data_IF_941473219985
#
_entry.id   IF_941473219985
#
_cell.length_a   1.000
_cell.length_b   1.000
_cell.length_c   1.000
_cell.angle_alpha   90.00
_cell.angle_beta   90.00
_cell.angle_gamma   90.00
#
_symmetry.space_group_name_H-M   'P 1'
#
loop_
_entity.id
_entity.type
_entity.pdbx_description
1 polymer ?
#
# COMPACT_ATOMS: atom_id res chain seq x y z
N UNK A 1 -21.92 9.12 25.93
CA UNK A 1 -22.32 7.46 25.33
C UNK A 1 -21.67 7.23 24.19
N UNK A 2 -20.86 7.77 23.32
CA UNK A 2 -19.85 7.28 22.28
C UNK A 2 -18.35 7.09 22.67
N UNK A 3 -18.36 7.28 23.79
CA UNK A 3 -17.01 6.81 24.68
C UNK A 3 -17.25 5.66 25.13
N UNK A 4 -18.10 5.08 25.87
CA UNK A 4 -18.50 4.01 26.44
C UNK A 4 -18.39 2.64 25.31
N UNK A 5 -19.17 3.05 23.89
CA UNK A 5 -19.42 2.27 22.66
C UNK A 5 -17.97 1.89 22.45
N UNK A 6 -16.83 2.81 22.12
CA UNK A 6 -16.20 2.86 21.51
C UNK A 6 -15.06 2.11 22.86
N UNK A 7 -15.04 1.88 23.89
CA UNK A 7 -14.26 1.20 24.94
C UNK A 7 -14.51 -0.65 24.69
N UNK A 8 -16.55 -0.83 24.67
CA UNK A 8 -16.63 -1.85 24.30
C UNK A 8 -16.13 -2.47 23.26
N UNK A 9 -15.94 -1.54 21.95
CA UNK A 9 -15.58 -2.07 20.83
C UNK A 9 -14.21 -2.73 20.90
N UNK A 10 -13.59 -1.61 21.66
CA UNK A 10 -11.95 -1.89 21.68
C UNK A 10 -11.53 -2.91 22.39
N UNK A 11 -12.13 -3.78 23.56
CA UNK A 11 -11.84 -4.42 23.65
C UNK A 11 -12.43 -6.04 23.06
N UNK A 12 -12.87 -5.68 21.97
CA UNK A 12 -13.00 -6.56 20.96
C UNK A 12 -12.25 -7.54 19.70
N UNK A 13 -11.18 -6.07 19.88
CA UNK A 13 -10.31 -5.11 19.07
C UNK A 13 -9.00 -6.30 18.89
N UNK A 14 -8.40 -7.47 18.16
CA UNK A 14 -7.47 -7.81 18.22
C UNK A 14 -6.23 -7.39 17.31
N UNK A 15 -5.48 -7.60 17.13
CA UNK A 15 -4.06 -6.73 17.04
C UNK A 15 -4.55 -5.14 16.33
N UNK A 16 -4.29 -4.71 17.20
CA UNK A 16 -4.61 -2.86 17.61
C UNK A 16 -3.44 -2.13 16.06
N UNK A 17 -3.90 -1.56 15.51
CA UNK A 17 -3.15 -0.97 14.31
C UNK A 17 -2.07 0.36 15.58
N UNK A 18 -0.43 0.31 15.56
CA UNK A 18 -0.20 1.12 15.99
C UNK A 18 -0.46 2.92 15.63
N UNK A 19 -0.91 2.96 14.74
CA UNK A 19 -1.26 4.21 14.08
C UNK A 19 -2.65 4.26 13.88
N UNK A 20 -3.90 6.01 14.21
CA UNK A 20 -4.95 5.84 14.17
C UNK A 20 -5.40 6.72 13.24
N UNK A 21 -6.12 6.84 12.41
CA UNK A 21 -6.79 7.62 11.44
C UNK A 21 -7.96 7.30 12.02
N UNK A 22 -8.87 9.05 11.94
CA UNK A 22 -9.72 9.32 12.22
C UNK A 22 -10.79 9.77 11.21
N UNK A 23 -12.12 9.74 10.51
CA UNK A 23 -12.56 10.91 9.76
C UNK A 23 -14.04 10.75 10.51
N UNK A 24 -14.09 12.31 10.07
CA UNK A 24 -15.84 12.86 11.03
C UNK A 24 -16.02 13.52 9.67
N UNK A 25 -17.68 13.01 10.30
CA UNK A 25 -18.55 14.27 8.60
C UNK A 25 -19.67 14.67 9.45
N UNK A 26 -20.19 16.11 9.70
CA UNK A 26 -21.13 16.81 9.84
C UNK A 26 -22.40 16.06 9.09
N UNK A 27 -23.55 15.63 9.70
CA UNK A 27 -24.70 15.42 8.78
C UNK A 27 -25.69 16.32 8.88
N UNK A 28 -26.36 16.55 7.51
CA UNK A 28 -27.23 17.69 7.75
C UNK A 28 -28.55 16.50 7.35
N UNK A 29 -29.62 16.42 7.86
CA UNK A 29 -31.29 16.45 7.98
C UNK A 29 -31.64 16.82 6.74
N UNK A 30 -32.27 16.60 5.66
CA UNK A 30 -33.23 17.22 4.56
C UNK A 30 -33.98 16.25 4.08
N UNK A 31 -35.27 17.05 3.58
CA UNK A 31 -35.90 16.36 3.22
C UNK A 31 -35.98 15.34 1.97
N UNK A 32 -36.70 14.43 1.25
CA UNK A 32 -36.15 13.10 0.92
C UNK A 32 -35.82 13.21 -0.41
N UNK A 33 -36.12 14.27 -0.94
CA UNK A 33 -35.78 14.93 -2.25
C UNK A 33 -34.61 15.71 -2.72
N UNK A 34 -34.04 15.94 -1.55
CA UNK A 34 -32.79 16.48 -1.67
C UNK A 34 -31.46 15.87 -1.13
N UNK A 35 -31.70 14.41 -1.13
CA UNK A 35 -30.55 13.96 -0.91
C UNK A 35 -28.77 14.11 -1.55
N UNK A 36 -28.24 14.64 -1.05
CA UNK A 36 -26.85 14.96 -1.98
C UNK A 36 -26.14 16.10 -1.31
N UNK A 37 -25.07 16.45 -2.28
CA UNK A 37 -24.08 17.07 -1.97
C UNK A 37 -24.70 18.87 -1.35
N UNK A 38 -24.29 19.19 -0.51
CA UNK A 38 -25.04 20.51 0.21
C UNK A 38 -23.74 21.28 0.65
N UNK A 39 -23.22 22.60 0.49
CA UNK A 39 -22.15 23.23 -0.20
C UNK A 39 -21.59 23.60 1.72
N UNK A 40 -22.36 22.83 2.51
CA UNK A 40 -22.22 23.29 3.93
C UNK A 40 -22.20 21.68 4.50
N UNK A 41 -22.40 20.56 3.99
CA UNK A 41 -22.24 19.11 4.85
C UNK A 41 -23.19 18.29 3.91
N UNK A 42 -22.64 16.89 4.19
CA UNK A 42 -23.82 16.03 3.84
C UNK A 42 -25.45 15.98 4.23
N UNK A 43 -26.25 15.88 3.01
CA UNK A 43 -28.00 16.03 3.47
C UNK A 43 -27.90 14.82 3.06
N UNK A 44 -28.81 14.00 4.07
CA UNK A 44 -29.53 12.62 4.23
C UNK A 44 -30.55 12.44 4.50
N UNK A 45 -31.26 12.09 3.80
CA UNK A 45 -33.13 11.65 3.66
C UNK A 45 -33.63 11.83 4.98
N UNK A 46 -32.87 10.73 5.75
CA UNK A 46 -33.47 10.48 7.50
C UNK A 46 -32.21 9.78 7.91
N UNK A 47 -32.73 9.45 9.30
CA UNK A 47 -31.80 8.90 10.43
C UNK A 47 -32.37 7.28 10.74
N UNK A 48 -32.26 6.98 9.91
CA UNK A 48 -32.90 5.53 9.95
C UNK A 48 -31.40 4.39 10.01
N UNK A 49 -31.74 3.23 10.93
CA UNK A 49 -30.60 2.50 11.35
C UNK A 49 -29.58 2.06 9.69
N UNK A 50 -30.31 1.72 8.56
CA UNK A 50 -29.94 1.59 7.48
C UNK A 50 -29.48 2.77 6.86
N UNK A 51 -29.68 3.50 6.87
CA UNK A 51 -29.16 4.92 6.30
C UNK A 51 -27.76 5.31 7.12
N UNK A 52 -27.78 5.22 8.14
CA UNK A 52 -26.33 5.12 9.33
C UNK A 52 -25.79 4.13 9.23
N UNK A 53 -26.14 2.80 8.52
CA UNK A 53 -25.47 1.78 8.12
C UNK A 53 -24.51 2.03 7.19
N UNK A 54 -24.49 2.54 5.98
CA UNK A 54 -24.43 3.15 4.79
C UNK A 54 -23.27 4.07 4.53
N UNK A 55 -23.60 5.20 6.05
CA UNK A 55 -22.77 6.13 6.15
C UNK A 55 -21.57 5.52 7.42
N UNK A 56 -21.51 4.40 7.47
CA UNK A 56 -20.64 3.90 8.64
C UNK A 56 -19.65 2.76 8.07
N UNK A 57 -20.39 2.37 6.92
CA UNK A 57 -19.49 1.82 5.77
C UNK A 57 -18.43 2.04 4.88
N UNK A 58 -18.81 3.77 4.01
CA UNK A 58 -18.05 4.29 3.40
C UNK A 58 -17.04 5.68 4.34
N UNK A 59 -17.72 6.11 5.64
CA UNK A 59 -16.97 6.17 6.63
C UNK A 59 -15.50 5.43 6.61
N UNK A 60 -15.98 4.11 7.37
CA UNK A 60 -15.04 2.96 7.37
C UNK A 60 -13.73 2.74 6.32
N UNK A 61 -14.70 2.77 4.88
CA UNK A 61 -13.96 2.88 3.92
C UNK A 61 -12.46 3.82 3.32
N UNK A 62 -13.81 4.65 4.09
CA UNK A 62 -12.46 6.17 3.89
C UNK A 62 -11.25 6.36 4.77
N UNK A 63 -11.55 5.79 6.66
CA UNK A 63 -10.49 5.74 7.02
C UNK A 63 -9.22 4.49 6.95
N UNK A 64 -10.30 3.59 6.15
CA UNK A 64 -9.23 2.56 6.12
C UNK A 64 -8.14 2.65 4.53
N UNK A 65 -8.29 3.54 3.65
CA UNK A 65 -7.88 4.48 2.57
C UNK A 65 -6.97 5.31 3.40
N UNK A 66 -7.21 6.39 3.94
CA UNK A 66 -6.34 7.44 4.31
C UNK A 66 -4.90 6.87 5.18
N UNK A 67 -5.22 4.83 5.55
CA UNK A 67 -4.30 4.79 6.21
C UNK A 67 -3.27 3.94 5.73
N UNK A 68 -4.09 3.23 4.27
CA UNK A 68 -3.45 3.06 3.02
C UNK A 68 -2.32 3.74 2.68
N UNK A 69 -2.86 5.10 2.37
CA UNK A 69 -2.25 6.21 2.02
C UNK A 69 -1.05 6.56 2.49
N UNK A 70 -1.24 6.67 3.78
CA UNK A 70 -0.23 7.15 5.24
C UNK A 70 1.09 6.15 4.44
N UNK A 71 0.70 4.69 4.58
CA UNK A 71 1.50 3.81 4.80
C UNK A 71 2.52 3.95 3.35
N UNK A 72 1.88 3.53 2.14
CA UNK A 72 2.68 4.48 1.23
C UNK A 72 3.52 5.61 0.94
N UNK A 73 3.16 6.10 1.53
CA UNK A 73 3.78 7.42 1.85
C UNK A 73 5.15 7.41 2.84
N UNK A 74 5.00 7.14 3.54
CA UNK A 74 5.58 6.56 4.45
C UNK A 74 7.04 5.45 3.85
N UNK A 75 6.74 4.40 3.25
CA UNK A 75 7.47 3.35 2.24
C UNK A 75 7.97 4.14 1.10
N UNK A 76 7.64 5.69 0.60
CA UNK A 76 8.24 6.80 -0.34
C UNK A 76 9.52 7.29 0.13
N UNK A 77 9.07 7.79 1.35
CA UNK A 77 10.29 8.41 2.22
C UNK A 77 11.39 7.31 2.53
N UNK A 78 11.20 6.18 2.60
CA UNK A 78 11.75 5.16 3.13
C UNK A 78 12.79 5.26 1.57
N UNK A 79 12.25 5.30 0.65
CA UNK A 79 12.68 4.46 -0.85
C UNK A 79 14.11 5.57 -1.70
N UNK A 80 13.17 6.46 -1.27
CA UNK A 80 13.93 8.20 -1.80
C UNK A 80 15.45 8.07 -1.58
N UNK A 81 15.99 7.69 -0.33
CA UNK A 81 17.37 7.88 -0.29
C UNK A 81 18.01 6.91 -1.02
N UNK A 82 17.64 5.64 -1.06
CA UNK A 82 18.30 4.79 -2.19
C UNK A 82 18.40 5.43 -3.37
N UNK A 83 17.48 5.66 -3.93
CA UNK A 83 17.08 6.27 -5.32
C UNK A 83 18.59 7.37 -5.37
N UNK A 84 18.06 8.28 -4.65
CA UNK A 84 19.55 9.48 -4.37
C UNK A 84 20.43 8.87 -4.70
N UNK A 85 20.94 8.00 -3.66
CA UNK A 85 22.16 7.16 -3.29
C UNK A 85 22.98 6.39 -4.35
N UNK A 86 21.92 5.87 -5.49
CA UNK A 86 21.89 5.25 -6.88
C UNK A 86 22.35 5.93 -7.55
N UNK A 87 21.44 7.48 -7.69
CA UNK A 87 22.23 8.50 -9.23
C UNK A 87 23.10 8.96 -8.77
N UNK A 88 23.42 9.42 -7.43
CA UNK A 88 24.75 10.04 -7.48
C UNK A 88 26.29 8.80 -7.90
N UNK A 89 26.07 7.68 -7.02
CA UNK A 89 27.22 6.88 -7.20
C UNK A 89 27.46 6.03 -7.96
N UNK A 90 26.03 5.63 -8.96
CA UNK A 90 25.61 4.46 -9.73
C UNK A 90 26.32 3.28 -8.93
N UNK A 91 26.95 3.04 -8.00
CA UNK A 91 26.86 1.72 -7.20
C UNK A 91 25.51 1.59 -6.15
N UNK A 92 25.01 0.18 -6.35
CA UNK A 92 23.98 -0.31 -5.25
C UNK A 92 25.25 -1.02 -4.16
N UNK A 93 25.15 -0.32 -2.79
CA UNK A 93 25.95 -1.21 -1.66
C UNK A 93 25.51 -1.99 -0.99
N UNK A 94 25.93 -2.43 -0.45
CA UNK A 94 26.24 -3.87 0.78
C UNK A 94 24.86 -3.96 1.90
N UNK A 95 23.81 -2.72 1.26
CA UNK A 95 22.77 -2.41 2.62
C UNK A 95 21.63 -3.15 0.96
N UNK A 96 21.97 -3.58 -0.03
CA UNK A 96 21.07 -4.31 -0.65
C UNK A 96 20.06 -5.07 -0.08
N UNK A 97 20.76 -5.89 0.81
CA UNK A 97 20.04 -7.21 1.92
C UNK A 97 18.59 -6.02 2.64
N UNK A 98 18.91 -4.85 2.87
CA UNK A 98 18.07 -4.08 3.83
C UNK A 98 16.70 -3.69 2.83
N UNK A 99 17.31 -3.61 1.61
CA UNK A 99 16.32 -3.05 0.31
C UNK A 99 15.98 -4.58 0.38
N UNK A 100 16.25 -5.51 -0.07
CA UNK A 100 15.45 -6.48 -0.32
C UNK A 100 14.17 -6.93 0.93
N UNK A 101 14.84 -6.60 1.95
CA UNK A 101 13.88 -6.89 3.04
C UNK A 101 12.97 -5.86 3.34
N UNK A 102 13.00 -4.18 2.55
CA UNK A 102 11.93 -3.67 2.54
C UNK A 102 11.36 -3.72 1.20
N UNK A 103 11.08 -4.08 0.56
CA UNK A 103 10.81 -4.52 -0.81
C UNK A 103 9.85 -6.10 -0.72
N UNK A 104 10.43 -6.90 0.32
CA UNK A 104 9.78 -8.05 0.68
C UNK A 104 8.43 -7.88 1.80
N UNK A 105 9.01 -6.90 2.49
CA UNK A 105 7.69 -6.25 3.27
C UNK A 105 6.58 -5.24 3.00
N UNK A 106 7.49 -4.64 1.56
CA UNK A 106 6.32 -3.91 0.78
C UNK A 106 5.54 -4.99 0.06
N UNK A 107 6.14 -6.03 -0.58
CA UNK A 107 5.49 -7.13 -1.13
C UNK A 107 3.86 -7.43 -0.52
N UNK A 108 4.60 -7.80 1.13
CA UNK A 108 3.56 -8.59 1.52
C UNK A 108 2.83 -7.12 2.13
N UNK A 109 2.71 -5.97 2.06
CA UNK A 109 1.48 -4.95 2.52
C UNK A 109 0.75 -5.34 1.08
N UNK A 110 0.96 -4.99 -0.06
CA UNK A 110 0.68 -5.13 -1.36
C UNK A 110 -0.51 -6.31 -1.28
N UNK A 111 0.21 -7.67 -0.57
CA UNK A 111 -0.66 -9.05 -0.94
C UNK A 111 -1.69 -8.78 0.48
N UNK A 112 -1.64 -7.76 1.48
CA UNK A 112 -2.89 -7.30 2.30
C UNK A 112 -3.72 -6.53 1.83
N UNK A 113 -3.30 -5.49 0.96
CA UNK A 113 -4.06 -4.31 0.23
C UNK A 113 -5.02 -5.14 -0.88
N UNK A 114 -4.53 -5.99 -1.76
CA UNK A 114 -5.13 -6.92 -2.82
C UNK A 114 -6.61 -7.64 -1.92
N UNK A 115 -6.71 -7.91 -0.27
CA UNK A 115 -7.28 -8.53 0.32
C UNK A 115 -8.73 -7.15 0.36
N UNK A 116 -9.18 -6.05 -0.10
CA UNK A 116 -9.91 -5.10 -0.20
C UNK A 116 -10.65 -5.02 -1.47
N UNK A 117 -10.97 -5.51 -2.10
CA UNK A 117 -11.91 -5.38 -2.89
C UNK A 117 -13.17 -5.04 -2.80
N UNK A 118 -13.33 -4.94 -1.24
CA UNK A 118 -14.65 -4.28 -0.38
C UNK A 118 -14.63 -2.70 -0.77
N UNK A 119 -13.82 -2.09 -1.08
CA UNK A 119 -13.79 -0.27 -1.71
C UNK A 119 -14.75 -0.60 -2.71
N UNK A 120 -14.65 -0.90 -3.97
CA UNK A 120 -15.69 -1.09 -5.32
C UNK A 120 -16.94 -1.81 -5.22
N UNK A 121 -16.60 -2.89 -3.95
CA UNK A 121 -18.08 -3.77 -3.77
C UNK A 121 -18.99 -2.18 -2.68
N UNK A 122 -20.29 -2.74 -3.86
CA UNK A 122 -21.35 -2.23 -2.69
C UNK A 122 -21.79 -3.54 -1.90
N UNK A 123 -22.27 -2.01 -0.33
CA UNK A 123 -22.56 -2.50 0.54
C UNK A 123 -23.98 -3.54 0.43
N UNK A 124 -23.66 -4.83 0.97
CA UNK A 124 -24.59 -5.86 0.97
C UNK A 124 -26.45 -4.87 1.18
N UNK A 125 -26.52 -4.44 2.15
CA UNK A 125 -27.94 -3.50 2.27
C UNK A 125 -28.20 -3.46 1.21
N UNK A 126 -27.34 -2.95 -0.02
CA UNK A 126 -27.92 -2.13 -1.10
C UNK A 126 -28.85 -3.07 -2.02
N UNK A 127 -28.73 -4.81 -1.62
CA UNK A 127 -28.97 -5.64 -2.29
C UNK A 127 -30.51 -5.87 -1.99
N UNK A 128 -30.90 -5.71 -0.53
CA UNK A 128 -32.54 -5.65 -0.11
C UNK A 128 -32.70 -4.11 0.07
N UNK A 129 -32.03 -2.88 -0.15
CA UNK A 129 -32.48 -1.36 0.22
C UNK A 129 -32.09 -0.72 -1.27
N UNK A 130 -32.46 -0.79 -2.57
CA UNK A 130 -31.46 -0.62 -3.42
C UNK A 130 -32.12 1.34 -3.56
N UNK A 131 -32.79 1.36 -2.65
CA UNK A 131 -33.39 3.01 -2.51
C UNK A 131 -32.82 3.87 -2.24
N UNK A 132 -31.87 3.07 -1.23
CA UNK A 132 -30.66 4.17 -0.62
C UNK A 132 -29.06 3.77 -1.69
N UNK A 133 -28.78 3.71 -2.86
CA UNK A 133 -28.03 3.67 -4.01
C UNK A 133 -27.48 5.15 -4.08
N UNK A 134 -28.95 6.49 -3.77
CA UNK A 134 -28.28 7.92 -4.36
C UNK A 134 -27.41 7.92 -3.16
N UNK A 135 -27.79 7.72 -2.24
CA UNK A 135 -26.71 8.40 -0.72
C UNK A 135 -25.64 7.75 -0.61
N UNK A 136 -26.01 6.56 -1.32
CA UNK A 136 -24.21 5.53 -0.84
C UNK A 136 -23.73 6.39 -2.39
N UNK A 137 -23.66 6.68 -3.20
CA UNK A 137 -22.82 7.21 -4.36
C UNK A 137 -22.85 9.01 -4.43
N UNK A 138 -23.55 9.49 -3.59
CA UNK A 138 -23.55 11.08 -2.88
C UNK A 138 -22.29 10.79 -1.62
N UNK A 139 -22.07 9.97 -0.99
CA UNK A 139 -21.36 9.51 -0.08
C UNK A 139 -19.78 9.19 -0.81
N UNK A 140 -20.02 8.29 -1.11
CA UNK A 140 -18.52 7.78 -2.48
C UNK A 140 -17.93 8.87 -2.60
N UNK A 141 -18.93 9.39 -3.55
CA UNK A 141 -17.93 10.64 -4.72
C UNK A 141 -17.83 11.89 -3.24
N UNK A 142 -18.31 12.25 -2.36
CA UNK A 142 -17.64 13.04 -1.43
C UNK A 142 -16.73 13.02 -0.48
N UNK A 143 -16.22 11.80 -0.35
CA UNK A 143 -14.93 10.96 0.13
C UNK A 143 -13.87 10.54 -0.97
N UNK A 144 -14.53 10.92 -2.65
CA UNK A 144 -13.40 10.39 -3.26
C UNK A 144 -12.79 8.95 -2.85
N UNK A 145 -13.53 8.14 -3.14
CA UNK A 145 -13.16 6.85 -2.30
C UNK A 145 -12.72 6.23 -3.65
N UNK A 146 -13.53 6.15 -4.84
CA UNK A 146 -13.26 5.84 -6.17
C UNK A 146 -11.99 6.45 -6.96
N UNK A 147 -11.74 7.62 -6.64
CA UNK A 147 -10.60 8.37 -7.65
C UNK A 147 -9.06 7.83 -6.84
N UNK A 148 -9.92 8.24 -4.94
CA UNK A 148 -8.57 7.72 -3.95
C UNK A 148 -7.68 6.34 -3.87
N UNK A 149 -9.07 5.34 -4.31
CA UNK A 149 -8.03 4.17 -4.55
C UNK A 149 -7.60 4.51 -5.92
N UNK A 150 -7.63 4.50 -6.70
CA UNK A 150 -7.47 4.84 -8.41
C UNK A 150 -5.98 5.00 -8.25
N UNK A 151 -5.83 6.20 -7.39
CA UNK A 151 -4.54 6.84 -7.27
C UNK A 151 -3.47 5.71 -6.46
N UNK A 152 -4.26 5.44 -5.21
CA UNK A 152 -3.37 4.28 -4.31
C UNK A 152 -2.79 3.70 -5.68
N UNK A 153 -3.83 2.80 -5.94
CA UNK A 153 -3.31 1.65 -6.96
C UNK A 153 -1.82 2.03 -7.99
N UNK A 154 -2.18 3.14 -8.28
CA UNK A 154 -1.33 4.02 -9.40
C UNK A 154 -0.48 4.25 -8.44
N UNK A 155 0.16 4.64 -7.69
CA UNK A 155 1.32 4.91 -6.67
C UNK A 155 2.04 3.57 -6.52
N UNK A 156 1.20 2.36 -5.93
CA UNK A 156 1.39 1.42 -5.21
C UNK A 156 2.51 0.70 -6.49
N UNK A 157 1.89 0.64 -7.72
CA UNK A 157 2.53 0.01 -8.80
C UNK A 157 3.36 0.62 -9.09
N UNK A 158 4.10 1.43 -9.12
CA UNK A 158 4.98 2.40 -9.54
C UNK A 158 5.94 2.06 -8.63
N UNK A 159 5.72 1.71 -7.05
CA UNK A 159 6.70 1.65 -6.13
C UNK A 159 7.15 0.43 -6.28
N UNK A 160 6.59 -0.65 -6.41
CA UNK A 160 6.59 -2.26 -7.03
C UNK A 160 8.07 -2.45 -8.26
N UNK A 161 7.50 -1.56 -9.14
CA UNK A 161 8.17 -1.61 -10.70
C UNK A 161 9.21 -0.78 -10.49
N UNK A 162 9.45 0.47 -9.02
CA UNK A 162 10.88 0.84 -9.05
C UNK A 162 11.80 -0.15 -8.29
N UNK A 163 10.77 -1.20 -7.43
CA UNK A 163 11.20 -2.32 -6.29
C UNK A 163 11.99 -3.18 -7.17
N UNK A 164 11.13 -3.94 -8.33
CA UNK A 164 11.98 -4.92 -9.18
C UNK A 164 13.13 -4.56 -10.31
N UNK A 165 12.91 -2.99 -10.43
CA UNK A 165 14.21 -2.71 -11.00
C UNK A 165 15.14 -2.33 -10.46
N UNK A 166 15.22 -2.32 -8.95
CA UNK A 166 16.22 -2.22 -7.85
C UNK A 166 16.92 -3.64 -7.62
N UNK A 167 16.02 -4.55 -7.27
CA UNK A 167 16.26 -6.06 -7.52
C UNK A 167 16.90 -6.89 -8.21
N UNK A 168 16.51 -6.45 -9.72
CA UNK A 168 17.29 -6.50 -11.24
C UNK A 168 18.30 -6.10 -11.00
N UNK A 169 18.77 -5.03 -10.94
CA UNK A 169 20.21 -4.43 -10.85
C UNK A 169 20.94 -5.04 -10.08
N UNK A 170 20.61 -5.59 -8.29
CA UNK A 170 21.01 -6.07 -7.51
C UNK A 170 21.76 -7.54 -8.17
N UNK A 171 20.99 -8.65 -8.77
CA UNK A 171 20.83 -9.52 -9.07
C UNK A 171 22.44 -9.67 -10.32
N UNK A 172 22.30 -8.45 -11.41
CA UNK A 172 23.23 -8.84 -12.35
C UNK A 172 24.39 -8.58 -11.76
N UNK A 173 24.94 -7.29 -10.50
CA UNK A 173 26.37 -7.83 -10.00
C UNK A 173 26.24 -9.42 -9.20
N UNK A 174 25.43 -10.19 -8.39
CA UNK A 174 25.81 -11.20 -7.75
C UNK A 174 26.37 -12.12 -9.43
N UNK A 175 25.91 -11.94 -10.54
CA UNK A 175 26.57 -12.55 -11.51
C UNK A 175 27.97 -12.33 -12.07
N UNK A 176 28.20 -11.40 -12.16
CA UNK A 176 29.75 -10.66 -12.36
C UNK A 176 30.47 -11.10 -11.39
N UNK A 177 30.35 -11.60 -9.69
CA UNK A 177 30.97 -12.17 -9.54
C UNK A 177 31.32 -13.59 -9.30
N UNK A 178 30.59 -14.19 -10.23
CA UNK A 178 30.53 -15.77 -9.87
C UNK A 178 30.98 -15.84 -11.19
N UNK A 179 31.52 -15.21 -12.77
CA UNK A 179 31.96 -15.13 -13.45
C UNK A 179 33.34 -14.76 -12.97
N UNK A 180 33.53 -13.42 -12.52
CA UNK A 180 34.86 -13.58 -11.71
C UNK A 180 36.13 -14.60 -10.90
N UNK A 181 34.87 -15.46 -10.25
CA UNK A 181 35.41 -16.72 -9.92
C UNK A 181 35.87 -17.67 -11.13
N UNK A 182 35.25 -17.72 -11.23
CA UNK A 182 35.63 -19.06 -12.53
C UNK A 182 36.81 -18.32 -13.30
N UNK A 183 36.90 -17.27 -14.11
CA UNK A 183 37.90 -16.55 -14.35
C UNK A 183 39.18 -16.92 -14.08
N UNK A 184 39.60 -16.59 -12.27
CA UNK A 184 40.79 -16.21 -11.43
C UNK A 184 40.50 -18.23 -11.70
N UNK A 185 39.70 -19.04 -10.94
CA UNK A 185 40.25 -20.03 -10.90
C UNK A 185 40.58 -20.94 -12.05
N UNK A 186 39.84 -20.89 -13.65
CA UNK A 186 40.92 -20.91 -14.83
C UNK A 186 42.36 -20.36 -15.06
N UNK A 187 42.78 -19.19 -14.74
CA UNK A 187 44.00 -18.30 -14.33
C UNK A 187 45.21 -19.12 -13.72
N UNK A 188 44.57 -19.47 -12.25
CA UNK A 188 45.08 -20.12 -11.49
C UNK A 188 45.40 -21.61 -11.52
N UNK A 189 44.71 -22.39 -12.46
CA UNK A 189 45.03 -23.84 -13.04
C UNK A 189 45.93 -23.19 -13.92
N UNK A 190 45.90 -22.24 -15.31
CA UNK A 190 46.54 -22.47 -16.33
C UNK A 190 48.29 -22.14 -15.47
N UNK A 191 48.72 -21.16 -14.60
CA UNK A 191 49.48 -20.93 -13.57
C UNK A 191 50.61 -22.09 -13.25
N UNK A 192 49.65 -22.88 -12.56
CA UNK A 192 50.08 -23.87 -12.17
C UNK A 192 50.57 -24.89 -13.03
N UNK A 193 49.54 -25.49 -14.13
CA UNK A 193 50.15 -25.93 -15.17
C UNK A 193 51.61 -25.40 -15.63
N UNK A 194 51.71 -24.32 -15.76
CA UNK A 194 52.69 -23.91 -16.53
C UNK A 194 54.30 -24.13 -15.44
N UNK A 195 53.71 -23.75 -14.26
CA UNK A 195 54.75 -23.90 -12.87
C UNK A 195 55.10 -25.40 -13.75
N UNK A 196 54.27 -26.44 -13.35
CA UNK A 196 54.56 -27.68 -13.13
C UNK A 196 55.78 -28.18 -14.40
N UNK A 197 55.22 -27.41 -15.63
CA UNK A 197 55.93 -27.75 -16.90
C UNK A 197 57.58 -27.47 -16.66
N UNK A 198 57.65 -25.80 -15.94
CA UNK A 198 59.05 -25.15 -15.99
C UNK A 198 59.68 -25.90 -14.75
N UNK A 199 58.90 -26.36 -13.93
CA UNK A 199 59.80 -27.10 -12.23
C UNK A 199 60.30 -28.16 -13.29
N UNK A 200 59.42 -28.65 -14.41
CA UNK A 200 60.09 -30.59 -14.73
C UNK A 200 60.76 -30.48 -15.96
N UNK A 201 61.16 -29.08 -16.74
CA UNK A 201 62.31 -28.86 -17.59
C UNK A 201 63.82 -28.34 -17.26
#
# INVERSE_FOLDING_TARGET
>A
EARALIETVVAQVRDPFPDREQEQVEIKICEENQAGRSIDGLSLPNTSPEVLLIVADVLAKSVSLARSEARIAANFERIEPFAVHLQRTGKVDRRSSELVRQVAAMLLIEHRMVGRLEIAEKPDLLWERPDLERVYLALTDEFELSERDVVLERKLTLLNRSAELFLNLLNEKRSLRVEWYIVALIVVEIALSVYDLLSRA
#
